data_IF_830395696751
#
_entry.id   IF_830395696751
#
_cell.length_a   1.000
_cell.length_b   1.000
_cell.length_c   1.000
_cell.angle_alpha   90.00
_cell.angle_beta   90.00
_cell.angle_gamma   90.00
#
_symmetry.space_group_name_H-M   'P 1'
#
loop_
_entity.id
_entity.type
_entity.pdbx_description
1 polymer ?
#
# COMPACT_ATOMS: atom_id res chain seq x y z
N UNK A 1 -10.12 -2.05 -8.97
CA UNK A 1 -10.40 -1.46 -7.65
C UNK A 1 -11.60 -0.34 -7.51
N UNK A 2 -12.63 -0.32 -6.57
CA UNK A 2 -13.37 0.40 -6.34
C UNK A 2 -13.10 1.70 -5.57
N UNK A 3 -12.36 1.41 -4.72
CA UNK A 3 -12.03 3.64 -4.56
C UNK A 3 -10.90 3.66 -5.14
N UNK A 4 -10.59 3.60 -6.22
CA UNK A 4 -9.19 4.10 -7.07
C UNK A 4 -7.57 3.91 -6.52
N UNK A 5 -7.01 4.87 -6.59
CA UNK A 5 -5.31 4.42 -6.22
C UNK A 5 -5.37 4.95 -4.45
N UNK A 6 -4.24 4.50 -3.36
CA UNK A 6 -4.36 4.50 -2.15
C UNK A 6 -3.59 5.44 -1.77
N UNK A 7 -3.03 6.70 -2.85
CA UNK A 7 -2.88 8.12 -2.49
C UNK A 7 -4.52 8.70 -2.11
N UNK A 8 -5.20 8.80 -3.00
CA UNK A 8 -6.46 9.43 -3.56
C UNK A 8 -7.08 8.83 -2.21
N UNK A 9 -7.23 7.67 -2.08
CA UNK A 9 -8.63 6.97 -0.73
C UNK A 9 -7.71 7.68 0.88
N UNK A 10 -6.66 7.30 0.88
CA UNK A 10 -5.76 8.23 1.92
C UNK A 10 -6.19 9.54 2.04
N UNK A 11 -5.87 10.31 1.44
CA UNK A 11 -6.25 11.65 1.46
C UNK A 11 -7.81 11.91 1.78
N UNK A 12 -8.28 11.29 1.11
CA UNK A 12 -10.11 11.46 1.11
C UNK A 12 -10.51 10.96 2.83
N UNK A 13 -9.72 10.26 3.24
CA UNK A 13 -10.19 9.54 4.62
C UNK A 13 -9.02 9.83 5.75
N UNK A 14 -8.17 11.03 5.37
CA UNK A 14 -7.43 11.59 6.59
C UNK A 14 -7.92 11.77 7.54
N UNK A 15 -7.60 11.55 8.94
CA UNK A 15 -8.05 11.23 10.02
C UNK A 15 -9.48 10.16 10.27
N UNK A 16 -9.58 9.68 9.20
CA UNK A 16 -10.75 9.30 9.29
C UNK A 16 -10.89 7.52 9.48
N UNK A 17 -8.95 7.49 9.23
CA UNK A 17 -8.52 5.73 9.55
C UNK A 17 -8.30 5.21 10.67
N UNK A 18 -8.24 4.07 11.19
CA UNK A 18 -8.20 3.94 12.39
C UNK A 18 -6.51 3.22 11.80
N UNK A 19 -5.38 3.32 13.14
CA UNK A 19 -4.22 3.15 12.85
C UNK A 19 -3.78 1.78 12.27
N UNK A 20 -4.64 0.94 12.98
CA UNK A 20 -4.43 -0.54 12.55
C UNK A 20 -4.86 -1.04 10.93
N UNK A 21 -5.48 -0.02 10.42
CA UNK A 21 -6.17 -0.19 8.81
C UNK A 21 -4.91 0.37 8.27
N UNK A 22 -4.31 1.81 8.46
CA UNK A 22 -2.73 2.34 8.27
C UNK A 22 -1.44 1.01 8.37
N UNK A 23 -1.62 0.63 9.85
CA UNK A 23 -0.76 -0.65 9.20
C UNK A 23 -0.82 -1.67 8.43
N UNK A 24 -2.06 -2.31 8.90
CA UNK A 24 -2.07 -3.44 7.61
C UNK A 24 -1.78 -3.10 5.99
N UNK A 25 -2.41 -1.92 5.46
CA UNK A 25 -1.76 -1.41 4.32
C UNK A 25 -0.21 -1.03 4.32
N UNK A 26 0.43 -1.00 4.97
CA UNK A 26 1.83 -1.42 5.15
C UNK A 26 2.22 -1.81 5.14
N UNK A 27 1.50 -3.12 6.20
CA UNK A 27 2.27 -4.56 5.75
C UNK A 27 2.05 -5.00 4.74
N UNK A 28 0.63 -5.18 4.09
CA UNK A 28 0.35 -5.69 2.65
C UNK A 28 1.37 -4.78 1.66
N UNK A 29 1.82 -3.96 1.39
CA UNK A 29 2.36 -3.38 0.36
C UNK A 29 4.10 -4.10 0.38
N UNK A 30 4.40 -4.21 2.21
CA UNK A 30 5.59 -4.97 1.97
C UNK A 30 5.87 -6.35 1.95
N UNK A 31 5.06 -6.90 2.07
CA UNK A 31 4.75 -8.13 2.19
C UNK A 31 4.41 -8.38 0.30
N UNK A 32 3.80 -7.37 -0.53
CA UNK A 32 4.09 -7.33 -2.10
C UNK A 32 5.09 -7.29 -2.59
N UNK A 33 6.35 -6.49 -1.77
CA UNK A 33 7.59 -6.41 -2.11
C UNK A 33 8.45 -7.44 -2.03
N UNK A 34 8.43 -7.82 -0.58
CA UNK A 34 9.35 -9.64 -0.35
C UNK A 34 8.91 -10.28 -1.34
N UNK A 35 7.25 -10.45 -1.61
CA UNK A 35 7.10 -11.38 -2.86
C UNK A 35 7.78 -10.92 -4.18
N UNK A 36 8.39 -9.88 -4.83
CA UNK A 36 8.76 -9.58 -5.74
C UNK A 36 10.02 -9.87 -5.75
N UNK A 37 11.04 -9.86 -4.79
CA UNK A 37 12.16 -9.96 -4.40
C UNK A 37 12.54 -10.97 -4.27
N UNK A 38 11.78 -11.92 -3.46
CA UNK A 38 11.80 -13.25 -3.54
C UNK A 38 11.86 -13.93 -5.10
N UNK A 39 11.17 -13.43 -5.74
CA UNK A 39 11.16 -13.61 -7.21
C UNK A 39 11.80 -13.08 -8.47
N UNK A 40 12.96 -12.39 -7.93
CA UNK A 40 14.30 -11.83 -9.16
C UNK A 40 13.46 -10.63 -9.34
N UNK A 41 12.49 -9.78 -9.38
CA UNK A 41 11.46 -8.62 -9.21
C UNK A 41 12.23 -7.35 -8.85
N UNK A 42 12.26 -6.42 -9.60
CA UNK A 42 12.73 -5.24 -9.21
C UNK A 42 11.46 -4.53 -9.53
N UNK A 43 10.88 -3.60 -8.34
CA UNK A 43 9.18 -3.00 -8.76
C UNK A 43 10.04 -1.68 -9.32
N UNK A 44 10.75 -0.97 -9.30
CA UNK A 44 11.19 0.60 -9.69
C UNK A 44 10.77 1.44 -9.48
N UNK A 45 9.58 1.74 -9.71
CA UNK A 45 8.56 2.84 -9.79
C UNK A 45 7.29 2.49 -8.50
N UNK A 46 7.97 2.04 -7.12
CA UNK A 46 6.72 2.03 -6.08
C UNK A 46 6.55 3.41 -5.49
N UNK A 47 5.16 3.30 -6.05
CA UNK A 47 4.63 4.68 -5.75
C UNK A 47 3.05 4.48 -4.61
N UNK A 48 2.33 5.68 -3.98
CA UNK A 48 1.29 5.41 -3.18
C UNK A 48 0.33 5.58 -3.92
#
# INVERSE_FOLDING_TARGET
MENGCLLNYLRENKGKLRKEMLLSVCQDICEGMEYLERNGYIHRDLEF
#
